data_IF_198315440643
#
_entry.id   IF_198315440643
#
_cell.length_a   1.000
_cell.length_b   1.000
_cell.length_c   1.000
_cell.angle_alpha   90.00
_cell.angle_beta   90.00
_cell.angle_gamma   90.00
#
_symmetry.space_group_name_H-M   'P 1'
#
loop_
_entity.id
_entity.type
_entity.pdbx_description
1 polymer ?
#
# COMPACT_ATOMS: atom_id res chain seq x y z
N UNK A 1 55.82 28.30 11.98
CA UNK A 1 55.33 28.32 10.32
C UNK A 1 55.20 26.72 10.43
N UNK A 2 56.05 25.67 11.10
CA UNK A 2 55.28 24.18 10.79
C UNK A 2 54.49 23.69 11.55
N UNK A 3 53.46 24.38 12.38
CA UNK A 3 52.33 23.99 12.36
C UNK A 3 51.30 24.44 11.56
N UNK A 4 51.47 25.91 10.76
CA UNK A 4 50.42 26.22 9.55
C UNK A 4 50.53 25.11 8.44
N UNK A 5 51.89 24.92 8.31
CA UNK A 5 51.71 23.72 7.12
C UNK A 5 50.76 22.52 7.50
N UNK A 6 51.05 21.95 8.78
CA UNK A 6 50.52 20.80 9.29
C UNK A 6 48.83 21.29 9.19
N UNK A 7 48.39 21.99 9.46
CA UNK A 7 46.93 22.20 9.79
C UNK A 7 46.46 22.51 8.38
N UNK A 8 47.08 22.70 7.23
CA UNK A 8 46.82 22.84 6.17
C UNK A 8 46.80 21.78 5.40
N UNK A 9 47.50 20.24 5.71
CA UNK A 9 47.73 19.51 4.98
C UNK A 9 46.65 18.72 5.50
N UNK A 10 46.36 18.84 7.37
CA UNK A 10 45.12 18.33 7.70
C UNK A 10 43.85 18.75 6.71
N UNK A 11 43.61 19.86 6.80
CA UNK A 11 42.57 20.10 5.85
C UNK A 11 42.09 19.85 4.80
N UNK A 12 43.07 19.62 4.00
CA UNK A 12 42.95 18.96 2.21
C UNK A 12 42.82 17.56 2.28
N UNK A 13 42.74 16.66 3.46
CA UNK A 13 42.22 15.39 3.53
C UNK A 13 40.69 15.03 3.92
N UNK A 14 40.23 16.38 4.34
CA UNK A 14 38.55 16.64 4.50
C UNK A 14 37.51 16.69 3.01
N UNK A 15 38.22 16.85 2.02
CA UNK A 15 37.36 17.51 0.71
C UNK A 15 37.51 15.80 0.26
N UNK A 16 36.20 15.26 0.70
CA UNK A 16 35.41 13.98 0.40
C UNK A 16 34.29 14.31 -1.31
N UNK A 17 35.72 14.29 -2.23
CA UNK A 17 34.95 14.19 -3.58
C UNK A 17 34.11 13.56 -3.43
N UNK A 18 32.58 13.78 -2.95
CA UNK A 18 31.36 12.27 -3.11
C UNK A 18 32.03 11.74 -5.14
N UNK A 19 31.85 10.68 -4.73
CA UNK A 19 32.46 10.21 -6.30
C UNK A 19 31.18 10.40 -7.46
N UNK A 20 31.66 11.33 -8.15
CA UNK A 20 30.70 11.70 -9.25
C UNK A 20 30.77 10.22 -10.59
N UNK A 21 29.01 10.26 -10.70
CA UNK A 21 28.13 8.97 -11.73
C UNK A 21 29.70 8.98 -12.68
N UNK A 22 29.83 7.67 -13.17
CA UNK A 22 30.87 7.85 -14.37
C UNK A 22 30.08 7.80 -15.77
N UNK A 23 30.72 8.80 -16.64
CA UNK A 23 29.80 9.23 -17.59
C UNK A 23 29.28 8.15 -18.93
N UNK A 24 29.91 7.30 -18.22
CA UNK A 24 29.23 6.06 -19.47
C UNK A 24 27.83 5.43 -18.74
N UNK A 25 27.42 6.58 -17.99
CA UNK A 25 25.79 6.31 -16.92
C UNK A 25 25.55 7.26 -16.99
N UNK A 26 24.06 6.92 -17.11
CA UNK A 26 22.65 7.93 -16.94
C UNK A 26 22.99 8.60 -15.82
N UNK A 27 23.23 10.04 -15.53
CA UNK A 27 23.15 10.78 -14.72
C UNK A 27 22.07 10.80 -13.79
N UNK A 28 22.32 11.28 -12.29
CA UNK A 28 20.90 11.06 -11.21
C UNK A 28 20.09 12.25 -12.05
N UNK A 29 20.15 12.86 -12.83
CA UNK A 29 19.31 14.14 -12.43
C UNK A 29 18.45 13.54 -13.65
N UNK A 30 18.82 12.58 -14.66
CA UNK A 30 18.27 12.46 -16.14
C UNK A 30 17.70 11.23 -15.52
N UNK A 31 18.34 10.34 -14.90
CA UNK A 31 17.51 9.29 -14.37
C UNK A 31 16.03 9.73 -14.15
N UNK A 32 16.28 10.59 -12.69
CA UNK A 32 15.30 10.40 -12.26
C UNK A 32 13.97 11.23 -13.12
N UNK A 33 14.53 12.21 -13.85
CA UNK A 33 13.52 12.48 -15.52
C UNK A 33 12.86 11.32 -15.87
N UNK A 34 13.80 10.62 -16.67
CA UNK A 34 13.21 8.59 -16.81
C UNK A 34 12.23 8.04 -15.94
N UNK A 35 12.75 7.99 -14.89
CA UNK A 35 11.99 7.60 -14.10
C UNK A 35 10.01 7.90 -13.96
N UNK A 36 10.46 9.06 -13.70
CA UNK A 36 9.24 10.51 -13.21
C UNK A 36 8.12 9.82 -14.45
N UNK A 37 8.77 9.90 -15.68
CA UNK A 37 7.95 9.83 -16.92
C UNK A 37 7.91 8.76 -17.20
N UNK A 38 8.49 7.38 -16.61
CA UNK A 38 7.81 6.22 -16.38
C UNK A 38 6.86 5.70 -15.89
N UNK A 39 6.65 6.32 -14.58
CA UNK A 39 5.27 6.16 -13.79
C UNK A 39 4.40 6.79 -14.10
N UNK A 40 4.57 8.16 -14.48
CA UNK A 40 3.00 9.03 -14.85
C UNK A 40 2.54 7.91 -16.62
N UNK A 41 3.81 7.70 -16.90
CA UNK A 41 2.95 6.96 -18.68
C UNK A 41 2.51 5.65 -17.92
N UNK A 42 3.15 4.64 -17.39
CA UNK A 42 2.44 3.82 -16.28
C UNK A 42 0.98 3.85 -16.17
N UNK A 43 1.39 4.35 -14.78
CA UNK A 43 -0.83 5.40 -14.48
C UNK A 43 -1.67 5.40 -15.78
N UNK A 44 -0.77 5.96 -16.70
CA UNK A 44 -1.72 6.83 -17.53
C UNK A 44 -2.30 5.38 -18.64
N UNK A 45 -1.14 4.34 -18.87
CA UNK A 45 -1.49 2.83 -18.96
C UNK A 45 -3.00 2.28 -18.98
N UNK A 46 -2.55 2.25 -17.22
CA UNK A 46 -3.51 1.81 -16.38
C UNK A 46 -4.79 2.50 -15.96
N UNK A 47 -4.71 3.50 -16.06
CA UNK A 47 -6.24 4.45 -16.74
C UNK A 47 -6.99 3.78 -17.75
N UNK A 48 -6.23 3.72 -19.17
CA UNK A 48 -7.10 3.40 -20.27
C UNK A 48 -7.27 2.10 -20.26
N UNK A 49 -6.86 0.82 -19.63
CA UNK A 49 -7.30 -0.32 -19.48
C UNK A 49 -8.27 -0.24 -18.90
N UNK A 50 -9.10 0.63 -17.41
CA UNK A 50 -9.87 0.80 -17.30
C UNK A 50 -11.39 1.13 -18.11
N UNK A 51 -10.78 1.83 -19.40
CA UNK A 51 -12.11 2.08 -20.16
C UNK A 51 -11.63 0.90 -21.69
N UNK A 52 -10.81 0.24 -21.79
CA UNK A 52 -11.21 -0.95 -22.49
C UNK A 52 -9.92 -0.85 -23.02
N UNK A 53 -8.99 0.28 -23.42
CA UNK A 53 -7.70 0.07 -23.90
C UNK A 53 -7.04 -0.77 -23.55
N UNK A 54 -6.24 -1.54 -24.94
CA UNK A 54 -4.90 -2.70 -24.29
C UNK A 54 -3.65 -1.99 -24.13
N UNK A 55 -3.64 -2.13 -22.47
CA UNK A 55 -2.27 -2.08 -21.77
C UNK A 55 -0.99 -2.43 -22.42
N UNK A 56 -0.14 -1.65 -23.21
CA UNK A 56 1.14 -2.68 -23.19
C UNK A 56 2.21 -1.78 -22.42
N UNK A 57 2.81 -2.24 -21.07
CA UNK A 57 3.26 -1.75 -20.64
C UNK A 57 4.76 -1.94 -21.16
N UNK A 58 5.06 -2.12 -22.15
CA UNK A 58 6.16 -2.23 -23.24
C UNK A 58 6.77 -0.91 -23.51
N UNK A 59 5.21 -0.83 -24.24
CA UNK A 59 5.14 0.38 -25.92
C UNK A 59 5.41 1.39 -24.53
N UNK A 60 4.88 2.17 -23.52
CA UNK A 60 5.19 3.00 -22.90
C UNK A 60 6.61 2.87 -22.18
N UNK A 61 7.25 2.09 -21.90
CA UNK A 61 8.73 2.12 -21.25
C UNK A 61 9.52 2.80 -22.19
N UNK A 62 9.30 1.85 -23.51
CA UNK A 62 9.62 2.68 -25.06
C UNK A 62 9.99 3.57 -25.38
N UNK A 63 8.49 4.26 -25.20
CA UNK A 63 8.25 5.60 -25.74
C UNK A 63 8.83 6.78 -24.67
N UNK A 64 9.05 6.35 -23.31
CA UNK A 64 9.83 7.08 -22.65
C UNK A 64 11.12 7.04 -23.15
N UNK A 65 11.87 6.43 -23.12
CA UNK A 65 13.38 5.58 -23.43
C UNK A 65 13.82 6.85 -24.32
N UNK A 66 12.68 6.83 -25.59
CA UNK A 66 13.16 7.77 -26.81
C UNK A 66 12.87 9.15 -26.40
N UNK A 67 11.76 9.61 -25.55
CA UNK A 67 11.64 10.81 -25.13
C UNK A 67 12.96 11.24 -24.66
N UNK A 68 13.61 10.46 -23.80
CA UNK A 68 15.24 11.31 -22.96
C UNK A 68 16.30 10.71 -23.86
N UNK A 69 15.89 9.87 -25.65
CA UNK A 69 16.92 9.57 -26.37
C UNK A 69 18.20 8.47 -25.57
N UNK A 70 17.45 7.84 -24.79
CA UNK A 70 18.35 6.67 -24.00
C UNK A 70 17.92 5.40 -25.00
N UNK A 71 18.93 4.41 -25.19
CA UNK A 71 18.88 3.17 -25.32
C UNK A 71 18.18 2.27 -24.29
N UNK A 72 17.90 0.88 -24.22
CA UNK A 72 17.20 0.08 -23.48
C UNK A 72 18.34 -0.21 -22.46
N UNK A 73 19.60 -0.52 -23.53
CA UNK A 73 21.08 -0.96 -22.75
C UNK A 73 21.60 0.28 -21.81
N UNK A 74 21.52 1.13 -22.23
CA UNK A 74 22.20 2.29 -21.16
C UNK A 74 21.00 2.52 -20.56
N UNK A 75 20.52 2.42 -20.28
CA UNK A 75 19.36 2.56 -19.31
C UNK A 75 19.58 1.43 -18.32
N UNK A 76 19.39 0.31 -18.83
CA UNK A 76 20.05 -0.78 -18.03
C UNK A 76 21.35 -0.54 -17.57
N UNK A 77 22.28 -0.96 -18.37
CA UNK A 77 24.00 -0.53 -17.75
C UNK A 77 23.76 0.45 -16.39
N UNK A 78 22.86 1.36 -16.73
CA UNK A 78 22.85 2.45 -15.38
C UNK A 78 22.38 1.83 -14.12
N UNK A 79 21.16 1.37 -14.59
CA UNK A 79 20.35 0.90 -13.31
C UNK A 79 21.58 -0.29 -12.90
N UNK A 80 22.41 -0.99 -13.61
CA UNK A 80 23.50 -1.82 -12.56
C UNK A 80 24.32 -1.37 -11.83
N UNK A 81 24.77 0.21 -12.41
CA UNK A 81 25.63 0.90 -11.95
C UNK A 81 24.78 1.31 -9.90
N UNK A 82 23.73 1.29 -10.73
CA UNK A 82 23.28 2.38 -9.21
C UNK A 82 22.14 1.08 -8.26
N UNK A 83 22.41 -0.17 -8.21
CA UNK A 83 22.06 -1.73 -7.71
C UNK A 83 23.78 -1.55 -6.77
N UNK A 84 24.61 -1.19 -7.05
CA UNK A 84 25.97 -1.14 -6.58
C UNK A 84 26.01 0.06 -5.54
N UNK A 85 25.01 0.81 -6.00
CA UNK A 85 25.14 2.22 -5.21
C UNK A 85 23.70 3.08 -4.64
N UNK A 86 23.54 1.62 -3.85
CA UNK A 86 22.31 1.91 -3.02
C UNK A 86 21.74 3.27 -2.43
N UNK A 87 22.27 3.78 -1.92
CA UNK A 87 21.56 5.11 -1.41
C UNK A 87 21.82 6.09 -2.58
N UNK A 88 22.33 5.93 -3.32
CA UNK A 88 22.24 6.88 -4.19
C UNK A 88 21.10 6.46 -5.61
N UNK A 89 20.85 5.28 -5.50
CA UNK A 89 19.93 4.93 -5.87
C UNK A 89 18.17 5.31 -5.15
N UNK A 90 18.72 5.37 -3.80
CA UNK A 90 17.22 5.45 -3.03
C UNK A 90 17.38 6.80 -2.87
N UNK A 91 17.83 7.91 -3.28
CA UNK A 91 17.92 9.32 -3.13
C UNK A 91 17.17 9.70 -4.50
N UNK A 92 17.04 9.00 -5.83
CA UNK A 92 16.78 9.52 -7.00
C UNK A 92 15.56 8.87 -7.29
N UNK A 93 14.98 7.92 -6.37
CA UNK A 93 13.74 7.16 -6.18
C UNK A 93 12.77 8.13 -4.84
N UNK A 94 13.55 8.88 -4.32
CA UNK A 94 13.09 9.72 -3.20
C UNK A 94 12.69 10.96 -3.64
N UNK A 95 13.59 11.58 -4.44
CA UNK A 95 13.20 12.98 -5.30
C UNK A 95 12.17 12.58 -6.81
N UNK A 96 12.26 11.25 -7.30
CA UNK A 96 10.73 11.03 -8.02
C UNK A 96 9.76 10.75 -6.68
N UNK A 97 9.70 9.99 -6.18
CA UNK A 97 8.37 10.41 -5.27
C UNK A 97 8.12 11.58 -4.79
N UNK A 98 8.84 12.27 -4.46
CA UNK A 98 8.60 13.56 -3.93
C UNK A 98 7.95 14.80 -4.80
N UNK A 99 8.46 13.96 -6.23
CA UNK A 99 8.19 15.43 -7.36
C UNK A 99 6.57 14.47 -7.80
N UNK A 100 6.18 13.19 -7.81
CA UNK A 100 4.90 12.73 -8.06
C UNK A 100 3.98 12.98 -7.06
N UNK A 101 4.18 13.07 -6.14
CA UNK A 101 3.68 13.80 -4.55
C UNK A 101 2.75 15.03 -5.03
N UNK A 102 3.99 15.67 -5.21
CA UNK A 102 3.71 17.35 -5.59
C UNK A 102 2.75 17.63 -6.58
N UNK A 103 3.47 17.38 -7.60
CA UNK A 103 2.46 17.42 -8.96
C UNK A 103 0.82 17.07 -8.39
N UNK A 104 0.83 15.95 -8.00
CA UNK A 104 -0.60 15.39 -7.46
C UNK A 104 -1.51 16.40 -6.95
N UNK A 105 -0.81 16.55 -5.72
CA UNK A 105 -1.17 18.00 -4.68
C UNK A 105 -1.32 18.83 -5.20
N UNK A 106 -0.81 19.35 -6.24
CA UNK A 106 -0.99 20.71 -6.56
C UNK A 106 -2.16 20.49 -7.89
N UNK A 107 -2.38 19.36 -8.38
CA UNK A 107 -3.49 19.11 -9.89
C UNK A 107 -4.96 18.69 -8.39
N UNK A 108 -4.95 19.00 -7.38
CA UNK A 108 -5.93 18.62 -6.54
C UNK A 108 -6.31 17.13 -6.76
N UNK A 109 -5.47 16.54 -6.93
CA UNK A 109 -5.66 15.04 -6.79
C UNK A 109 -4.60 14.63 -5.76
N UNK A 110 -5.37 14.11 -4.67
CA UNK A 110 -5.03 13.57 -3.23
C UNK A 110 -4.50 12.29 -3.69
N UNK A 111 -3.94 11.65 -4.71
CA UNK A 111 -3.31 10.26 -5.35
C UNK A 111 -1.70 10.82 -5.14
N UNK A 112 -1.78 9.52 -4.43
CA UNK A 112 -0.12 9.41 -3.00
C UNK A 112 -0.29 9.88 -2.04
N UNK A 113 -0.60 11.21 -1.66
CA UNK A 113 -0.80 11.61 -0.11
C UNK A 113 -2.59 10.94 0.21
N UNK A 114 -2.20 9.60 0.88
CA UNK A 114 -2.99 9.19 1.50
C UNK A 114 -2.71 9.86 3.32
N UNK A 115 -3.27 10.96 3.39
CA UNK A 115 -3.52 11.67 4.94
C UNK A 115 -2.39 11.41 5.59
N UNK A 116 -1.36 11.79 4.98
CA UNK A 116 -0.33 12.49 6.32
C UNK A 116 -1.46 13.87 6.61
N UNK A 117 -2.50 14.41 5.88
CA UNK A 117 -3.03 15.22 6.59
C UNK A 117 -4.69 15.16 6.91
N UNK A 118 -5.03 13.72 6.52
CA UNK A 118 -6.34 13.50 6.46
C UNK A 118 -6.69 12.33 7.71
N UNK A 119 -5.76 11.86 8.63
CA UNK A 119 -6.04 11.13 10.06
C UNK A 119 -4.99 12.22 10.73
N UNK A 120 -5.72 13.07 11.68
CA UNK A 120 -4.61 13.40 12.76
C UNK A 120 -3.97 12.41 13.92
N UNK A 121 -3.30 12.73 14.49
CA UNK A 121 -1.99 11.45 14.97
C UNK A 121 -3.18 11.12 16.52
N UNK A 122 -4.53 12.23 16.66
CA UNK A 122 -5.58 11.76 17.39
C UNK A 122 -6.66 11.65 16.88
N UNK A 123 -7.49 11.04 17.97
CA UNK A 123 -8.95 11.20 17.50
C UNK A 123 -9.32 9.21 17.09
N UNK A 124 -10.83 9.40 16.84
CA UNK A 124 -11.13 7.86 16.81
C UNK A 124 -11.11 7.05 15.24
N UNK A 125 -10.28 7.68 14.35
CA UNK A 125 -9.13 7.07 13.74
C UNK A 125 -7.78 8.32 13.36
N UNK A 126 -7.10 7.28 13.37
CA UNK A 126 -5.50 7.87 13.81
C UNK A 126 -4.33 7.18 13.10
N UNK A 127 -3.49 7.82 12.32
CA UNK A 127 -2.52 7.33 11.92
C UNK A 127 -1.62 7.43 12.85
N UNK A 128 -1.06 5.68 13.16
CA UNK A 128 -0.10 5.23 14.34
C UNK A 128 0.67 4.95 13.95
N UNK A 129 1.73 4.81 12.65
CA UNK A 129 2.33 4.39 11.79
C UNK A 129 3.93 5.38 12.44
N UNK A 130 4.59 4.93 13.10
CA UNK A 130 6.11 5.78 13.03
C UNK A 130 7.07 5.18 12.80
N UNK A 131 7.37 4.20 11.62
CA UNK A 131 8.65 3.68 11.17
C UNK A 131 8.47 4.66 9.64
N UNK A 132 9.70 4.10 8.82
CA UNK A 132 9.35 5.09 7.01
C UNK A 132 8.60 4.82 6.67
N UNK A 133 8.25 6.12 6.00
CA UNK A 133 7.29 5.95 4.92
C UNK A 133 7.81 5.34 3.37
N UNK A 134 9.02 5.46 3.51
CA UNK A 134 9.48 4.52 2.26
C UNK A 134 10.33 3.57 2.01
N UNK A 135 10.42 2.76 1.78
CA UNK A 135 11.21 1.85 1.68
C UNK A 135 11.57 1.14 0.08
N UNK A 136 12.52 0.75 0.20
CA UNK A 136 13.01 0.21 -1.60
C UNK A 136 13.89 -1.26 -1.09
N UNK A 137 13.26 -2.41 -1.36
CA UNK A 137 13.50 -3.63 -1.72
C UNK A 137 13.52 -3.89 -2.98
N UNK A 138 15.21 -4.93 -3.16
CA UNK A 138 15.79 -5.52 -3.99
C UNK A 138 15.83 -7.19 -3.96
N UNK A 139 16.50 -8.14 -5.17
CA UNK A 139 16.39 -9.27 -4.40
C UNK A 139 17.54 -9.30 -4.17
N UNK A 140 18.56 -8.92 -3.13
CA UNK A 140 19.57 -8.84 -2.91
C UNK A 140 19.12 -9.72 -0.89
N UNK A 141 20.14 -10.79 -0.73
CA UNK A 141 20.14 -11.02 0.31
C UNK A 141 19.57 -10.71 1.92
N UNK A 142 19.80 -9.12 1.74
CA UNK A 142 20.11 -8.23 2.61
C UNK A 142 19.24 -6.83 2.51
N UNK A 143 18.51 -6.79 1.36
CA UNK A 143 18.13 -5.83 0.54
C UNK A 143 16.40 -6.23 0.71
N UNK A 144 16.11 -7.36 0.50
CA UNK A 144 14.57 -8.24 0.04
C UNK A 144 13.28 -8.16 1.15
N UNK A 145 14.21 -7.75 2.32
CA UNK A 145 13.11 -7.44 3.11
C UNK A 145 13.44 -6.23 3.80
N UNK A 146 12.55 -5.65 4.65
CA UNK A 146 11.92 -4.85 5.70
C UNK A 146 11.00 -5.28 6.92
N UNK A 147 11.78 -5.17 7.77
CA UNK A 147 11.20 -5.88 9.09
C UNK A 147 10.79 -3.99 9.89
N UNK A 148 9.65 -4.49 10.65
CA UNK A 148 9.11 -3.38 11.62
C UNK A 148 8.58 -3.90 13.11
N UNK A 149 8.72 -3.22 13.69
CA UNK A 149 8.13 -3.08 15.25
C UNK A 149 7.38 -1.98 15.74
N UNK A 150 5.87 -2.47 16.08
CA UNK A 150 5.61 -0.71 16.62
C UNK A 150 4.64 -1.64 18.05
N UNK A 151 4.97 -0.70 18.87
CA UNK A 151 4.19 -0.88 20.91
C UNK A 151 3.52 -0.20 20.36
N UNK A 152 2.24 -0.93 21.38
CA UNK A 152 1.25 -0.41 21.63
C UNK A 152 1.10 0.76 22.64
N UNK A 153 0.73 2.32 22.78
CA UNK A 153 0.65 2.81 23.55
C UNK A 153 -0.21 3.17 24.11
N UNK A 154 -0.92 4.21 25.29
CA UNK A 154 -2.09 4.60 25.92
C UNK A 154 -3.18 4.99 25.14
N UNK A 155 -3.03 4.99 23.55
CA UNK A 155 -4.15 5.49 22.92
C UNK A 155 -4.81 4.50 22.05
N UNK A 156 -4.33 2.90 22.42
CA UNK A 156 -4.86 1.82 21.84
C UNK A 156 -5.97 1.36 22.40
N UNK A 157 -7.08 0.85 22.06
CA UNK A 157 -8.27 0.26 23.01
C UNK A 157 -8.75 -0.92 22.55
N UNK A 158 -9.11 -2.37 23.51
CA UNK A 158 -9.80 -3.08 23.07
C UNK A 158 -10.98 -2.87 22.22
N UNK A 159 -11.05 -3.79 21.14
CA UNK A 159 -11.92 -3.90 20.27
C UNK A 159 -11.27 -2.83 19.06
N UNK A 160 -10.26 -2.01 18.91
CA UNK A 160 -9.56 -1.36 17.93
C UNK A 160 -9.60 -2.61 16.97
N UNK A 161 -9.86 -2.08 15.55
CA UNK A 161 -8.99 -2.51 14.13
C UNK A 161 -8.55 -1.33 13.73
N UNK A 162 -6.89 -1.96 12.71
CA UNK A 162 -6.12 -1.33 12.49
C UNK A 162 -5.85 -1.80 10.86
N UNK A 163 -5.40 -0.57 9.77
CA UNK A 163 -5.48 -1.03 8.37
C UNK A 163 -3.96 -0.73 7.89
N UNK A 164 -3.14 -1.61 7.77
CA UNK A 164 -1.93 -1.42 7.08
C UNK A 164 -1.69 -1.06 5.53
N UNK A 165 -1.19 -0.03 5.09
CA UNK A 165 -1.65 0.53 3.79
C UNK A 165 0.19 0.99 3.76
N UNK A 166 0.00 1.45 1.65
CA UNK A 166 1.36 1.74 1.23
C UNK A 166 0.88 1.57 -0.26
N UNK A 167 1.25 2.40 -0.92
CA UNK A 167 1.52 2.75 -2.41
C UNK A 167 3.04 1.36 -3.21
N UNK A 168 2.93 0.82 -4.00
CA UNK A 168 4.19 0.01 -4.30
C UNK A 168 3.94 0.43 -5.89
N UNK A 169 5.21 0.44 -6.03
CA UNK A 169 5.72 0.11 -7.51
C UNK A 169 6.35 -0.97 -7.81
N UNK A 170 6.78 -2.17 -8.75
CA UNK A 170 7.56 -2.53 -8.80
C UNK A 170 8.13 -2.59 -10.31
N UNK A 171 9.48 -2.75 -10.21
CA UNK A 171 10.29 -2.53 -11.50
C UNK A 171 10.98 -3.88 -11.83
N UNK A 172 10.58 -4.41 -12.75
CA UNK A 172 10.99 -5.62 -13.31
C UNK A 172 10.83 -5.76 -14.44
N UNK A 173 12.39 -6.47 -15.06
CA UNK A 173 12.84 -6.60 -16.12
C UNK A 173 11.81 -8.18 -16.58
N UNK A 174 11.81 -9.23 -15.86
CA UNK A 174 10.82 -10.15 -16.22
C UNK A 174 10.42 -11.13 -15.11
N UNK A 175 9.63 -11.93 -14.97
CA UNK A 175 9.34 -12.77 -13.65
C UNK A 175 7.98 -12.19 -13.37
N UNK A 176 7.26 -13.54 -12.41
CA UNK A 176 6.30 -12.83 -11.72
C UNK A 176 6.82 -12.22 -10.66
N UNK A 177 6.02 -10.92 -10.44
CA UNK A 177 5.78 -9.81 -9.22
C UNK A 177 4.87 -10.94 -7.92
N UNK A 178 5.86 -10.70 -6.88
CA UNK A 178 5.69 -11.20 -5.50
C UNK A 178 6.13 -10.93 -4.74
N UNK A 179 5.13 -10.02 -3.55
CA UNK A 179 6.19 -9.41 -2.52
C UNK A 179 4.85 -10.37 -1.24
N UNK A 180 5.56 -10.31 -0.11
CA UNK A 180 4.72 -10.58 0.62
C UNK A 180 4.49 -9.80 1.90
N UNK A 181 3.63 -9.28 2.72
CA UNK A 181 3.19 -8.86 3.59
C UNK A 181 2.80 -9.70 5.32
N UNK A 182 3.88 -9.29 6.06
CA UNK A 182 3.03 -10.86 6.97
C UNK A 182 3.09 -9.70 8.05
N UNK A 183 1.91 -9.56 8.98
CA UNK A 183 1.63 -9.01 10.16
C UNK A 183 1.53 -10.12 10.89
N UNK A 184 2.49 -10.00 12.67
CA UNK A 184 2.63 -9.79 13.77
C UNK A 184 1.30 -9.27 14.73
N UNK A 185 0.19 -9.41 15.15
CA UNK A 185 -0.40 -8.46 15.94
C UNK A 185 -0.19 -9.52 17.56
N UNK A 186 0.37 -8.84 18.29
CA UNK A 186 0.04 -9.35 19.81
C UNK A 186 -0.71 -8.63 20.44
N UNK A 187 -0.97 -9.10 21.37
CA UNK A 187 -2.28 -8.15 22.24
C UNK A 187 -2.38 -9.26 23.51
N UNK A 188 -2.72 -7.92 24.66
CA UNK A 188 -2.41 -9.06 26.35
C UNK A 188 -3.40 -9.96 26.18
N UNK A 189 -2.28 -10.61 27.43
CA UNK A 189 -2.41 -11.83 27.40
C UNK A 189 -2.10 -13.05 26.32
N UNK A 190 -1.03 -12.55 25.90
CA UNK A 190 0.03 -12.96 24.42
C UNK A 190 -0.46 -13.52 23.88
N UNK A 191 -2.09 -13.39 23.44
CA UNK A 191 -2.72 -13.92 22.09
C UNK A 191 -1.77 -12.94 20.71
N UNK A 192 -1.41 -14.23 20.31
CA UNK A 192 -0.38 -13.51 18.63
C UNK A 192 -1.95 -13.97 17.05
N UNK A 193 -1.90 -12.63 16.65
CA UNK A 193 -2.57 -12.49 15.03
C UNK A 193 -2.00 -12.74 13.85
N UNK A 194 -1.78 -13.62 13.31
CA UNK A 194 -0.92 -13.50 12.02
C UNK A 194 -2.06 -13.00 10.94
N UNK A 195 -1.80 -12.05 9.91
CA UNK A 195 -1.92 -11.53 8.82
C UNK A 195 -0.86 -11.56 7.71
N UNK A 196 -1.15 -12.32 6.61
CA UNK A 196 -0.32 -12.49 5.38
C UNK A 196 -0.97 -12.01 4.14
N UNK A 197 -0.11 -11.02 3.49
CA UNK A 197 -0.99 -11.02 2.23
C UNK A 197 -0.03 -10.76 1.06
N UNK A 198 -0.14 -11.42 -0.04
CA UNK A 198 0.05 -11.12 -1.44
C UNK A 198 0.39 -9.78 -2.41
N UNK A 199 1.23 -9.59 -2.72
CA UNK A 199 1.32 -8.43 -3.75
C UNK A 199 2.12 -8.61 -4.56
N UNK A 200 0.88 -8.78 -5.82
CA UNK A 200 1.54 -9.02 -7.22
C UNK A 200 1.28 -7.59 -8.28
N UNK A 201 0.66 -6.58 -7.74
CA UNK A 201 0.60 -5.71 -8.97
C UNK A 201 0.64 -4.37 -8.20
N UNK A 202 1.34 -3.39 -8.50
CA UNK A 202 1.96 -2.03 -8.22
C UNK A 202 0.61 -1.41 -7.98
N UNK A 203 0.62 0.19 -7.28
CA UNK A 203 -0.74 0.00 -6.74
C UNK A 203 -1.02 0.27 -4.78
N UNK A 204 -1.85 0.71 -4.60
CA UNK A 204 -2.27 0.95 -3.36
C UNK A 204 -2.49 -0.56 -2.93
N UNK A 205 -1.90 -0.75 -1.91
CA UNK A 205 -2.22 -1.96 -0.91
C UNK A 205 -2.71 -1.66 0.34
N UNK A 206 -4.29 -1.93 0.41
CA UNK A 206 -4.36 -2.01 1.67
C UNK A 206 -5.24 -3.34 2.61
N UNK A 207 -4.20 -3.53 3.49
CA UNK A 207 -4.25 -4.79 4.16
C UNK A 207 -4.90 -4.35 5.82
N UNK A 208 -5.82 -5.83 6.03
CA UNK A 208 -6.78 -5.06 7.27
C UNK A 208 -6.53 -6.18 8.40
N UNK A 209 -5.98 -5.30 9.47
CA UNK A 209 -5.76 -6.95 10.82
C UNK A 209 -7.08 -7.00 11.14
N UNK A 210 -7.64 -8.08 11.48
CA UNK A 210 -8.47 -8.29 11.88
C UNK A 210 -8.87 -8.06 13.47
N UNK A 211 -10.38 -7.65 14.03
CA UNK A 211 -10.44 -6.73 15.18
C UNK A 211 -10.69 -8.04 16.02
N UNK A 212 -9.51 -7.52 17.52
CA UNK A 212 -9.64 -8.10 18.75
C UNK A 212 -10.65 -7.79 19.34
N UNK A 213 -11.77 -8.09 19.62
CA UNK A 213 -12.74 -7.75 21.00
C UNK A 213 -12.59 -8.00 22.24
N UNK A 214 -11.27 -8.80 22.89
CA UNK A 214 -11.09 -9.48 23.63
C UNK A 214 -10.00 -9.10 24.66
N UNK A 215 -8.93 -8.50 23.97
CA UNK A 215 -7.59 -8.07 24.64
C UNK A 215 -7.45 -6.75 23.54
N UNK A 216 -6.81 -5.50 23.96
CA UNK A 216 -5.79 -4.43 23.61
C UNK A 216 -4.65 -4.51 22.87
N UNK A 217 -4.04 -4.54 21.88
CA UNK A 217 -3.06 -4.58 20.92
C UNK A 217 -2.26 -4.58 22.26
N UNK A 218 -0.55 -5.09 22.01
CA UNK A 218 0.70 -4.96 23.36
C UNK A 218 1.27 -4.51 22.30
N UNK A 219 1.10 -4.78 20.77
CA UNK A 219 2.59 -4.80 19.37
C UNK A 219 2.27 -5.58 18.79
N UNK A 220 2.56 -4.60 16.82
CA UNK A 220 2.50 -4.92 15.56
C UNK A 220 3.97 -5.17 15.48
N UNK A 221 4.59 -6.55 15.08
CA UNK A 221 5.76 -6.35 14.49
C UNK A 221 5.53 -7.10 13.19
N UNK A 222 6.32 -6.90 12.10
CA UNK A 222 6.22 -7.84 10.48
C UNK A 222 7.52 -7.82 9.91
N UNK A 223 6.65 -8.27 8.40
CA UNK A 223 8.09 -7.35 6.96
C UNK A 223 6.86 -7.45 6.22
N UNK A 224 7.96 -6.34 5.22
CA UNK A 224 7.61 -7.00 3.83
C UNK A 224 8.84 -7.12 3.09
N UNK A 225 8.33 -8.18 2.01
CA UNK A 225 9.36 -9.32 1.74
C UNK A 225 9.35 -8.98 -0.17
N UNK A 226 10.25 -8.90 -0.56
CA UNK A 226 10.34 -9.23 -2.21
C UNK A 226 10.80 -10.17 -2.68
N UNK A 227 9.92 -11.48 -2.57
CA UNK A 227 9.96 -12.32 -3.34
C UNK A 227 10.96 -12.87 -4.75
N UNK A 228 11.75 -13.45 -4.43
CA UNK A 228 12.36 -13.88 -6.11
C UNK A 228 11.99 -15.62 -6.06
N UNK A 229 11.58 -15.61 -7.98
CA UNK A 229 11.94 -16.69 -8.50
C UNK A 229 13.26 -17.05 -8.30
N UNK A 230 14.50 -18.08 -7.98
CA UNK A 230 15.69 -18.52 -8.35
C UNK A 230 16.03 -18.39 -9.31
N UNK A 231 14.78 -18.54 -10.51
CA UNK A 231 15.37 -19.11 -11.69
C UNK A 231 16.33 -17.87 -12.38
N UNK A 232 16.44 -16.78 -12.57
CA UNK A 232 16.76 -15.73 -12.99
C UNK A 232 17.70 -14.95 -12.46
N UNK A 233 18.96 -14.92 -11.84
CA UNK A 233 19.62 -14.02 -10.88
C UNK A 233 20.31 -12.96 -11.90
N UNK A 234 20.03 -12.38 -12.86
CA UNK A 234 19.79 -11.66 -13.63
C UNK A 234 19.30 -10.45 -13.86
N UNK A 235 17.90 -10.98 -14.09
CA UNK A 235 16.97 -10.10 -13.95
C UNK A 235 16.50 -9.36 -12.95
N UNK A 236 16.71 -7.65 -13.18
CA UNK A 236 16.70 -6.61 -12.33
C UNK A 236 15.25 -7.03 -11.96
N UNK A 237 15.02 -6.89 -10.57
CA UNK A 237 13.28 -6.93 -9.84
C UNK A 237 14.02 -5.79 -8.86
N UNK A 238 13.06 -4.84 -8.27
CA UNK A 238 12.70 -3.71 -7.50
C UNK A 238 11.08 -3.91 -7.05
N UNK A 239 10.72 -3.24 -5.60
CA UNK A 239 9.60 -2.98 -4.81
C UNK A 239 10.16 -1.86 -4.46
N UNK A 240 9.41 -0.25 -4.70
CA UNK A 240 9.34 0.54 -4.20
C UNK A 240 8.00 0.22 -3.00
N UNK A 241 8.14 1.01 -1.95
CA UNK A 241 7.11 1.31 -0.99
C UNK A 241 6.83 2.85 -0.37
N UNK A 242 6.00 3.23 -0.78
CA UNK A 242 5.63 4.63 -0.44
C UNK A 242 4.60 4.93 0.06
N UNK A 243 4.16 5.91 1.06
CA UNK A 243 3.49 6.71 1.84
C UNK A 243 2.63 5.46 3.01
N UNK A 244 3.81 4.33 3.46
CA UNK A 244 3.42 3.42 4.46
C UNK A 244 3.12 4.20 5.45
N UNK A 245 1.73 3.24 5.82
CA UNK A 245 0.85 3.81 7.22
C UNK A 245 0.31 2.83 7.92
N UNK A 246 -0.30 3.06 8.91
CA UNK A 246 -0.71 2.00 9.89
C UNK A 246 -1.84 3.29 10.82
N UNK A 247 -3.17 2.55 9.89
CA UNK A 247 -4.48 3.53 10.23
C UNK A 247 -4.91 2.67 11.38
N UNK A 248 -5.01 3.33 12.56
CA UNK A 248 -6.23 2.60 13.47
C UNK A 248 -7.48 3.51 13.89
N UNK A 249 -8.69 2.53 13.83
CA UNK A 249 -10.16 3.01 13.90
C UNK A 249 -10.06 2.12 15.63
N UNK A 250 -10.78 3.32 16.08
CA UNK A 250 -11.52 3.04 17.30
C UNK A 250 -13.30 2.57 17.11
N UNK A 251 -13.52 1.38 18.00
CA UNK A 251 -14.67 0.91 17.91
C UNK A 251 -15.80 2.46 18.60
N UNK A 252 -16.68 2.93 17.43
CA UNK A 252 -17.60 3.23 17.80
C UNK A 252 -18.46 2.43 19.39
N UNK A 253 -18.25 3.12 20.36
CA UNK A 253 -19.55 2.58 21.41
C UNK A 253 -21.02 3.01 20.44
N UNK A 254 -21.76 1.97 19.78
CA UNK A 254 -23.13 2.73 19.52
C UNK A 254 -23.37 2.83 21.35
N UNK A 255 -24.06 3.91 21.67
CA UNK A 255 -25.14 4.61 22.33
C UNK A 255 -26.31 3.75 22.20
N UNK A 256 -26.36 2.34 22.80
CA UNK A 256 -27.48 1.96 22.96
C UNK A 256 -28.45 2.72 23.65
N UNK A 257 -29.25 3.34 23.12
CA UNK A 257 -30.48 3.97 23.92
C UNK A 257 -31.41 2.88 24.29
N UNK A 258 -31.06 2.13 24.87
CA UNK A 258 -32.42 1.25 25.78
C UNK A 258 -33.17 2.17 26.76
N UNK A 259 -33.57 3.52 25.73
CA UNK A 259 -34.98 3.59 26.36
C UNK A 259 -35.93 2.60 25.88
N UNK A 260 -37.04 2.34 26.50
CA UNK A 260 -38.01 1.82 26.42
C UNK A 260 -39.22 2.82 25.78
N UNK A 261 -39.17 2.16 23.73
CA UNK A 261 -40.59 2.95 23.53
C UNK A 261 -41.25 2.72 24.99
N UNK A 262 -41.92 3.93 24.99
CA UNK A 262 -43.34 4.08 25.75
C UNK A 262 -44.04 4.22 24.63
N UNK A 263 -44.96 3.24 24.29
CA UNK A 263 -45.91 3.39 23.91
C UNK A 263 -47.28 3.73 24.39
N UNK A 264 -47.26 5.01 24.11
CA UNK A 264 -48.20 5.33 24.99
C UNK A 264 -49.75 5.23 24.04
N UNK A 265 -50.67 5.35 24.50
CA UNK A 265 -52.31 4.68 23.65
C UNK A 265 -52.28 5.97 22.80
N UNK A 266 -52.65 5.45 21.64
CA UNK A 266 -53.63 6.61 20.53
C UNK A 266 -54.99 6.89 20.81
N UNK A 267 -55.15 7.97 21.28
CA UNK A 267 -56.63 8.27 21.47
C UNK A 267 -56.95 9.09 20.78
N UNK A 268 -58.26 8.01 20.13
CA UNK A 268 -58.88 8.50 19.00
C UNK A 268 -60.18 9.69 19.25
N UNK A 269 -59.69 10.56 18.52
CA UNK A 269 -60.92 11.99 18.50
C UNK A 269 -60.81 12.43 16.98
N UNK A 270 -62.55 11.63 16.84
CA UNK A 270 -62.90 12.40 15.65
C UNK A 270 -63.37 13.99 15.72
N UNK A 271 -63.16 14.88 14.73
CA UNK A 271 -63.97 15.21 14.23
C UNK A 271 -63.36 16.66 13.58
N UNK A 272 -63.65 16.77 12.19
CA UNK A 272 -64.37 18.47 11.28
C UNK A 272 -63.65 19.24 10.87
N UNK A 273 -63.06 19.81 9.53
CA UNK A 273 -63.13 21.05 8.74
C UNK A 273 -62.24 21.89 8.70
N UNK A 274 -61.71 21.83 7.43
CA UNK A 274 -62.19 23.17 7.24
C UNK A 274 -61.34 23.10 5.65
N UNK A 275 -62.03 23.35 4.63
CA UNK A 275 -61.63 23.29 3.09
C UNK A 275 -61.15 24.75 2.82
N UNK A 276 -60.02 25.14 2.44
CA UNK A 276 -60.15 25.90 1.58
C UNK A 276 -59.28 25.24 0.00
N UNK A 277 -59.95 25.42 -0.90
CA UNK A 277 -59.63 25.31 -2.08
C UNK A 277 -58.95 26.38 -2.87
N UNK A 278 -58.29 26.22 -4.24
CA UNK A 278 -58.03 26.59 -5.50
C UNK A 278 -56.71 26.30 -6.05
N UNK A 279 -56.08 26.46 -7.04
CA UNK A 279 -56.94 25.67 -8.62
C UNK A 279 -55.56 25.67 -9.93
N UNK A 280 -55.51 24.93 -11.02
CA UNK A 280 -54.98 25.27 -11.81
C UNK A 280 -53.51 24.66 -11.84
N UNK A 281 -53.66 23.59 -12.91
CA UNK A 281 -53.65 22.84 -14.29
C UNK A 281 -53.71 21.80 -14.70
N UNK A 282 -53.81 21.56 -15.04
CA UNK A 282 -54.30 20.10 -16.26
C UNK A 282 -53.30 18.86 -16.26
N UNK A 283 -53.99 17.91 -17.01
CA UNK A 283 -53.09 16.32 -16.91
C UNK A 283 -52.41 15.96 -18.13
N UNK A 284 -51.94 14.96 -17.90
CA UNK A 284 -51.65 14.28 -19.26
C UNK A 284 -51.47 12.84 -18.61
N UNK A 285 -51.78 11.85 -19.62
CA UNK A 285 -52.49 10.24 -19.35
C UNK A 285 -51.08 9.22 -19.13
N UNK A 286 -52.01 8.24 -18.71
CA UNK A 286 -51.34 6.95 -18.25
C UNK A 286 -50.58 6.32 -19.71
N UNK A 287 -49.36 5.56 -19.25
CA UNK A 287 -49.16 4.69 -19.37
C UNK A 287 -48.75 3.29 -18.82
N UNK A 288 -49.77 2.58 -18.12
CA UNK A 288 -49.47 1.29 -18.46
C UNK A 288 -47.85 0.14 -18.26
N UNK A 289 -47.76 -0.61 -17.10
CA UNK A 289 -47.45 -1.84 -16.63
C UNK A 289 -46.13 -2.42 -17.42
N UNK A 290 -45.71 -3.06 -16.44
CA UNK A 290 -44.39 -4.40 -16.69
C UNK A 290 -43.85 -4.48 -14.99
N UNK A 291 -44.92 -5.49 -14.82
CA UNK A 291 -44.47 -5.85 -13.86
C UNK A 291 -43.51 -7.36 -13.70
N UNK A 292 -42.04 -7.82 -13.03
CA UNK A 292 -42.20 -8.62 -12.61
C UNK A 292 -41.43 -8.88 -11.21
N UNK A 293 -41.93 -9.40 -9.86
CA UNK A 293 -41.00 -9.94 -8.83
C UNK A 293 -40.25 -11.25 -8.91
N UNK A 294 -38.79 -11.15 -8.51
CA UNK A 294 -38.67 -12.04 -7.84
C UNK A 294 -37.51 -12.08 -6.76
N UNK A 295 -37.81 -12.09 -5.22
CA UNK A 295 -37.13 -13.05 -4.15
C UNK A 295 -35.54 -12.59 -4.13
N UNK A 296 -35.35 -12.48 -2.97
CA UNK A 296 -34.44 -12.55 -1.66
C UNK A 296 -33.93 -13.57 -1.90
N UNK A 297 -32.62 -14.38 -1.65
CA UNK A 297 -32.16 -14.98 -1.25
C UNK A 297 -31.12 -14.93 -0.50
N UNK A 298 -30.68 -15.48 0.95
CA UNK A 298 -30.10 -15.11 2.25
C UNK A 298 -28.78 -15.94 1.91
N UNK A 299 -27.69 -15.30 2.73
CA UNK A 299 -26.83 -15.57 3.09
C UNK A 299 -26.66 -17.40 3.98
N UNK A 300 -25.55 -17.91 3.53
CA UNK A 300 -25.40 -19.28 4.45
C UNK A 300 -23.55 -19.39 4.88
N UNK A 301 -23.90 -18.81 5.90
CA UNK A 301 -22.87 -19.42 7.18
C UNK A 301 -22.31 -20.54 7.17
N UNK A 302 -21.19 -21.35 7.24
CA UNK A 302 -21.08 -23.02 7.64
C UNK A 302 -19.60 -22.41 9.03
N UNK A 303 -20.19 -23.36 9.92
CA UNK A 303 -19.26 -24.03 11.22
C UNK A 303 -18.08 -24.82 10.95
N UNK A 304 -17.13 -24.49 12.23
CA UNK A 304 -15.86 -25.23 12.34
C UNK A 304 -16.33 -26.51 12.77
N UNK A 305 -14.92 -27.95 12.45
CA UNK A 305 -14.42 -28.39 13.38
C UNK A 305 -13.69 -29.82 12.60
N UNK A 306 -12.86 -30.03 12.38
CA UNK A 306 -12.13 -31.44 12.37
C UNK A 306 -10.41 -31.31 12.48
N UNK A 307 -9.74 -31.52 13.55
CA UNK A 307 -8.21 -32.20 14.19
C UNK A 307 -7.49 -33.10 13.54
N UNK A 308 -6.57 -33.12 13.16
CA UNK A 308 -5.86 -34.06 12.46
C UNK A 308 -4.94 -34.15 13.38
N UNK A 309 -4.65 -35.65 13.92
CA UNK A 309 -3.19 -36.02 14.76
C UNK A 309 -2.30 -35.99 14.15
N UNK A 310 -0.57 -35.68 14.52
CA UNK A 310 0.65 -36.15 13.83
C UNK A 310 0.79 -37.59 14.96
N UNK A 311 1.46 -37.72 13.76
CA UNK A 311 3.21 -38.94 13.68
C UNK A 311 3.08 -40.40 12.84
N UNK A 312 4.12 -40.31 12.09
CA UNK A 312 5.23 -40.30 12.13
C UNK A 312 6.25 -40.23 11.48
N UNK A 313 7.47 -40.05 11.39
CA UNK A 313 8.62 -40.34 10.30
C UNK A 313 8.89 -42.00 9.95
N UNK A 314 9.13 -42.42 8.92
CA UNK A 314 9.94 -43.74 8.64
C UNK A 314 10.93 -43.78 7.59
N UNK A 315 11.81 -44.47 7.70
CA UNK A 315 13.23 -43.91 7.12
C UNK A 315 12.87 -45.05 5.84
N UNK A 316 13.31 -44.85 4.82
CA UNK A 316 14.09 -46.09 3.84
C UNK A 316 15.07 -44.85 3.18
N UNK A 317 15.85 -45.87 3.09
CA UNK A 317 17.75 -45.58 2.48
C UNK A 317 17.52 -46.48 1.32
N UNK A 318 18.67 -45.84 0.11
CA UNK A 318 19.38 -46.57 -0.50
C UNK A 318 19.05 -47.35 -1.53
N UNK A 319 19.05 -47.31 -2.68
CA UNK A 319 18.90 -48.18 -3.85
C UNK A 319 19.09 -47.99 -5.26
N UNK A 320 20.47 -48.47 -5.64
CA UNK A 320 20.89 -48.20 -7.07
C UNK A 320 20.39 -49.30 -8.03
N UNK A 321 19.94 -48.88 -9.26
CA UNK A 321 20.46 -49.89 -10.10
C UNK A 321 20.11 -49.28 -11.75
N UNK A 322 20.84 -49.65 -12.51
CA UNK A 322 20.70 -49.35 -14.40
C UNK A 322 19.68 -47.89 -14.70
#
# INVERSE_FOLDING_TARGET
MKHIIVIILLLSVTFSCKPTVPTDYIQPSDMEDILYDYHVAQAMGREGQKNSLPYDENGYFQAVLRKYQVTEAEFDSSLVYYYSHAERLKKIYQNVSERLNNEASALGVTSGSFGLSTYGTTGDTANVWRGPSEVMLMPLPTANRFDFSLKADSSYHKGDSFMFQFNSDYIYEAGSRDAVVCLLSTYEGDSIVQTVYHITMSGLSQIRVPVNRDYRLKEMTGFVYLASDHQDRNVRRMMFINDLQLIRFHQRKEEQNDKPLSVEPIKDETKKDSMLRIKDARPLSADTAGRNDTKRNHTRSIPVKQRIPIHGMGAQTSGSKK
#
